data_IF_545568885474
#
_entry.id   IF_545568885474
#
_cell.length_a   1.000
_cell.length_b   1.000
_cell.length_c   1.000
_cell.angle_alpha   90.00
_cell.angle_beta   90.00
_cell.angle_gamma   90.00
#
_symmetry.space_group_name_H-M   'P 1'
#
loop_
_entity.id
_entity.type
_entity.pdbx_description
1 polymer ?
#
# COMPACT_ATOMS: atom_id res chain seq x y z
N UNK A 1 -52.90 6.69 21.77
CA UNK A 1 -53.28 5.34 22.91
C UNK A 1 -52.70 4.30 21.26
N UNK A 2 -51.15 4.94 20.97
CA UNK A 2 -51.05 3.15 20.64
C UNK A 2 -49.25 3.82 20.61
N UNK A 3 -48.29 2.62 20.13
CA UNK A 3 -47.32 2.42 20.87
C UNK A 3 -45.66 2.58 20.01
N UNK A 4 -44.63 2.65 21.15
CA UNK A 4 -43.53 2.50 20.29
C UNK A 4 -42.97 1.47 19.34
N UNK A 5 -41.84 1.99 18.45
CA UNK A 5 -40.85 0.97 18.41
C UNK A 5 -39.61 1.54 17.40
N UNK A 6 -38.92 1.03 18.87
CA UNK A 6 -37.33 1.82 18.27
C UNK A 6 -36.51 0.61 17.93
N UNK A 7 -36.05 0.80 16.63
CA UNK A 7 -34.96 -0.16 15.68
C UNK A 7 -33.87 0.15 16.91
N UNK A 8 -33.62 -1.39 17.31
CA UNK A 8 -31.81 -1.85 17.83
C UNK A 8 -30.68 -2.04 16.86
N UNK A 9 -29.82 -1.17 17.22
CA UNK A 9 -28.51 -1.92 16.31
C UNK A 9 -28.00 -3.10 16.64
N UNK A 10 -27.90 -3.64 15.09
CA UNK A 10 -27.42 -5.10 15.27
C UNK A 10 -26.16 -5.42 15.81
N UNK A 11 -25.86 -6.73 16.49
CA UNK A 11 -24.68 -6.86 17.33
C UNK A 11 -23.78 -7.20 16.08
N UNK A 12 -21.89 -6.90 16.27
CA UNK A 12 -21.16 -7.16 16.07
C UNK A 12 -20.88 -8.78 16.25
N UNK A 13 -20.41 -9.82 15.37
CA UNK A 13 -19.91 -11.24 15.47
C UNK A 13 -18.45 -11.59 16.37
N UNK A 14 -18.46 -11.94 17.30
CA UNK A 14 -17.08 -12.08 17.51
C UNK A 14 -15.81 -12.69 16.98
N UNK A 15 -14.37 -12.32 17.24
CA UNK A 15 -13.18 -12.63 16.33
C UNK A 15 -13.08 -14.44 16.82
N UNK A 16 -13.28 -14.75 15.62
CA UNK A 16 -12.69 -16.48 15.71
C UNK A 16 -11.05 -16.51 14.89
N UNK A 17 -10.58 -17.26 16.01
CA UNK A 17 -9.12 -16.93 15.36
C UNK A 17 -9.11 -18.12 14.07
N UNK A 18 -8.40 -17.64 12.48
CA UNK A 18 -8.12 -18.51 11.94
C UNK A 18 -6.79 -19.31 12.82
N UNK A 19 -6.68 -20.73 12.45
CA UNK A 19 -5.58 -21.91 12.31
C UNK A 19 -4.43 -21.46 11.76
N UNK A 20 -2.89 -21.32 11.52
CA UNK A 20 -1.86 -20.82 10.92
C UNK A 20 -2.17 -22.50 9.23
N UNK A 21 -1.65 -22.33 8.53
CA UNK A 21 -1.50 -23.38 7.20
C UNK A 21 -0.39 -24.27 8.01
N UNK A 22 -0.46 -25.32 7.74
CA UNK A 22 1.08 -26.56 8.30
C UNK A 22 2.19 -25.90 7.35
N UNK A 23 3.21 -26.16 8.35
CA UNK A 23 4.53 -26.01 7.68
C UNK A 23 4.93 -27.69 6.82
N UNK A 24 5.76 -27.12 5.76
CA UNK A 24 6.48 -27.88 4.62
C UNK A 24 7.35 -28.58 5.37
N UNK A 25 7.17 -30.12 5.19
CA UNK A 25 8.43 -30.83 5.97
C UNK A 25 10.10 -30.81 5.77
N UNK A 26 10.66 -30.54 6.87
CA UNK A 26 12.42 -30.46 6.64
C UNK A 26 13.07 -31.60 5.76
N UNK A 27 13.55 -31.17 4.25
CA UNK A 27 14.40 -32.19 4.01
C UNK A 27 15.36 -32.10 4.52
N UNK A 28 16.23 -32.61 5.13
CA UNK A 28 18.08 -32.47 5.74
C UNK A 28 18.31 -33.00 4.41
N UNK A 29 19.34 -31.75 3.76
CA UNK A 29 20.47 -32.03 3.22
C UNK A 29 21.70 -31.54 3.89
N UNK A 30 22.38 -32.66 4.47
CA UNK A 30 23.77 -32.18 4.73
C UNK A 30 24.99 -31.63 3.60
N UNK A 31 25.85 -31.01 3.04
CA UNK A 31 26.51 -30.70 2.34
C UNK A 31 27.34 -29.32 3.01
N UNK A 32 28.80 -29.92 3.38
CA UNK A 32 29.80 -28.96 3.32
C UNK A 32 30.91 -28.87 2.27
N UNK A 33 30.78 -27.53 2.07
CA UNK A 33 32.51 -27.33 1.30
C UNK A 33 31.94 -26.12 0.61
N UNK A 34 33.13 -24.82 0.75
CA UNK A 34 33.87 -24.13 -0.52
C UNK A 34 33.29 -22.73 -1.04
N UNK A 35 33.42 -21.72 -0.26
CA UNK A 35 34.31 -20.89 -0.88
C UNK A 35 34.15 -20.31 -2.49
N UNK A 36 32.70 -20.31 -2.52
CA UNK A 36 32.63 -19.65 -3.98
C UNK A 36 32.01 -18.53 -3.84
N UNK A 37 32.66 -17.54 -4.11
CA UNK A 37 31.94 -15.89 -4.31
C UNK A 37 30.32 -15.73 -5.39
N UNK A 38 29.52 -15.71 -4.35
CA UNK A 38 28.33 -15.85 -4.96
C UNK A 38 28.02 -14.58 -6.16
N UNK A 39 27.70 -14.64 -7.45
CA UNK A 39 27.12 -13.73 -8.12
C UNK A 39 26.43 -12.66 -7.82
N UNK A 40 26.80 -11.51 -7.89
CA UNK A 40 25.76 -10.36 -7.69
C UNK A 40 24.66 -11.00 -7.68
N UNK A 41 24.03 -11.19 -6.63
CA UNK A 41 22.09 -11.01 -6.68
C UNK A 41 21.63 -10.22 -7.93
N UNK A 42 20.51 -11.05 -9.10
CA UNK A 42 20.24 -10.45 -9.85
C UNK A 42 19.64 -8.91 -9.10
N UNK A 43 19.63 -7.66 -9.50
CA UNK A 43 19.30 -6.67 -9.01
C UNK A 43 17.81 -6.63 -8.88
N UNK A 44 17.70 -6.73 -7.09
CA UNK A 44 16.07 -7.72 -6.98
C UNK A 44 15.28 -6.48 -7.26
N UNK A 45 13.34 -6.89 -7.72
CA UNK A 45 12.77 -5.59 -7.64
C UNK A 45 12.89 -4.50 -7.10
N UNK A 46 13.35 -3.50 -8.51
CA UNK A 46 13.18 -1.69 -7.89
C UNK A 46 12.76 -1.26 -7.01
N UNK A 47 11.37 -1.72 -6.72
CA UNK A 47 10.43 -1.47 -5.78
C UNK A 47 10.13 -2.24 -4.73
N UNK A 48 11.03 -2.46 -3.42
CA UNK A 48 11.04 -3.25 -2.37
C UNK A 48 10.81 -2.58 -1.23
N UNK A 49 9.78 -2.42 -0.21
CA UNK A 49 9.74 -1.74 0.71
C UNK A 49 10.88 -1.93 1.77
N UNK A 50 11.34 -0.91 2.58
CA UNK A 50 12.31 -0.79 3.09
C UNK A 50 12.20 -1.53 4.69
N UNK A 51 13.14 -2.18 5.45
CA UNK A 51 12.83 -2.66 7.29
C UNK A 51 12.01 -1.10 7.57
N UNK A 52 10.89 -1.33 8.64
CA UNK A 52 10.74 -0.28 9.71
C UNK A 52 10.20 -1.52 10.75
N UNK A 53 10.92 -1.05 11.94
CA UNK A 53 10.73 -1.37 13.67
C UNK A 53 9.03 -0.67 13.47
N UNK A 54 7.99 -0.26 13.08
CA UNK A 54 6.98 0.11 12.93
C UNK A 54 5.94 -0.20 12.46
N UNK A 55 6.11 -0.79 11.48
CA UNK A 55 5.10 -1.05 10.38
C UNK A 55 5.13 -2.26 9.71
N UNK A 56 4.16 -3.13 9.60
CA UNK A 56 4.46 -4.42 9.42
C UNK A 56 3.52 -4.21 7.73
N UNK A 57 4.56 -4.80 6.88
CA UNK A 57 4.43 -4.69 5.50
C UNK A 57 3.54 -5.72 5.00
N UNK A 58 2.68 -5.85 4.71
CA UNK A 58 1.74 -7.27 4.04
C UNK A 58 1.43 -6.84 2.50
N UNK A 59 1.12 -8.38 2.12
CA UNK A 59 1.07 -8.29 0.38
C UNK A 59 -0.65 -8.17 0.05
N UNK A 60 -1.01 -7.70 -1.06
CA UNK A 60 -2.27 -8.01 -1.12
C UNK A 60 -2.06 -7.96 -2.90
N UNK A 61 -3.22 -8.32 -3.26
CA UNK A 61 -4.00 -8.61 -5.16
C UNK A 61 -4.77 -7.79 -5.08
N UNK A 62 -5.57 -7.06 -5.78
CA UNK A 62 -6.79 -6.12 -5.99
C UNK A 62 -7.08 -6.20 -7.49
N UNK A 63 -8.20 -6.50 -7.87
CA UNK A 63 -8.67 -6.82 -9.12
C UNK A 63 -9.49 -5.64 -9.92
N UNK A 64 -8.80 -4.85 -11.08
CA UNK A 64 -9.42 -3.47 -11.16
C UNK A 64 -10.22 -3.45 -12.96
N UNK A 65 -10.58 -2.96 -12.98
CA UNK A 65 -10.82 -2.59 -14.33
C UNK A 65 -10.37 -1.38 -15.26
N UNK A 66 -9.61 -0.52 -14.41
CA UNK A 66 -8.62 0.64 -14.61
C UNK A 66 -7.45 0.68 -14.46
N UNK A 67 -6.48 -0.42 -14.78
CA UNK A 67 -5.27 -1.12 -14.94
C UNK A 67 -5.59 -2.06 -15.98
N UNK A 68 -4.61 -1.79 -16.80
CA UNK A 68 -4.61 -3.15 -18.58
C UNK A 68 -3.97 -4.21 -17.20
N UNK A 69 -3.84 -4.44 -16.61
CA UNK A 69 -3.46 -5.88 -16.15
C UNK A 69 -4.54 -6.60 -15.58
N UNK A 70 -5.53 -5.56 -15.23
CA UNK A 70 -6.84 -6.19 -14.72
C UNK A 70 -6.92 -6.46 -13.12
N UNK A 71 -5.68 -5.90 -12.55
CA UNK A 71 -5.63 -6.08 -11.07
C UNK A 71 -4.22 -5.01 -11.01
N UNK A 72 -4.33 -5.09 -9.58
CA UNK A 72 -3.04 -4.11 -8.76
C UNK A 72 -2.37 -4.79 -8.15
N UNK A 73 -1.20 -5.87 -7.91
CA UNK A 73 -0.67 -6.06 -6.63
C UNK A 73 0.07 -4.60 -5.88
N UNK A 74 0.12 -5.30 -4.50
CA UNK A 74 0.73 -3.91 -3.78
C UNK A 74 1.12 -4.31 -2.54
N UNK A 75 2.36 -3.59 -2.29
CA UNK A 75 2.75 -3.57 -0.45
C UNK A 75 2.01 -2.92 -0.25
N UNK A 76 1.36 -2.99 1.00
CA UNK A 76 0.36 -2.38 2.11
C UNK A 76 0.59 -2.53 3.22
N UNK A 77 0.30 -0.83 4.36
CA UNK A 77 0.06 -1.28 5.70
C UNK A 77 -0.76 0.11 6.20
N UNK A 78 -1.40 0.07 7.18
CA UNK A 78 -2.31 0.90 7.71
C UNK A 78 -1.17 2.26 8.05
N UNK A 79 -2.04 3.16 8.37
CA UNK A 79 -1.45 4.79 8.77
C UNK A 79 -2.68 5.42 9.21
N UNK A 80 -2.67 6.20 10.29
CA UNK A 80 -3.48 6.99 10.60
C UNK A 80 -5.33 6.99 10.14
N UNK A 81 -5.27 5.51 10.19
CA UNK A 81 -6.75 4.78 9.13
C UNK A 81 -7.06 5.05 7.53
N UNK A 82 -5.67 5.23 7.34
CA UNK A 82 -5.39 4.85 5.82
C UNK A 82 -4.70 4.07 5.25
N UNK A 83 -4.65 3.58 4.08
CA UNK A 83 -3.93 2.62 3.33
C UNK A 83 -2.95 3.27 2.76
N UNK A 84 -1.69 2.76 3.07
CA UNK A 84 -0.48 3.42 1.94
C UNK A 84 -0.01 2.16 1.30
N UNK A 85 -0.18 2.52 0.22
CA UNK A 85 0.45 1.72 -0.92
C UNK A 85 1.47 1.77 -1.48
N UNK A 86 1.68 0.64 -2.18
CA UNK A 86 2.90 0.56 -3.35
C UNK A 86 2.54 -0.68 -4.38
N UNK A 87 2.20 -0.16 -5.20
CA UNK A 87 2.36 -1.55 -6.53
C UNK A 87 3.61 -2.35 -6.55
N UNK A 88 3.46 -3.54 -6.74
CA UNK A 88 5.06 -4.41 -6.54
C UNK A 88 5.15 -4.48 -8.14
N UNK A 89 4.85 -4.01 -9.12
CA UNK A 89 5.27 -4.51 -10.28
C UNK A 89 5.94 -2.68 -11.30
N UNK A 90 5.35 -2.05 -10.79
CA UNK A 90 5.63 -0.54 -11.24
C UNK A 90 6.12 0.34 -10.30
N UNK A 91 5.64 -0.11 -8.73
CA UNK A 91 6.25 1.11 -7.71
C UNK A 91 5.28 2.25 -7.77
N UNK A 92 4.50 2.48 -8.30
CA UNK A 92 3.42 3.72 -8.77
C UNK A 92 2.61 3.56 -6.92
N UNK A 93 2.69 4.85 -6.29
CA UNK A 93 2.52 4.89 -4.85
C UNK A 93 1.19 5.57 -4.80
N UNK A 94 -0.02 4.90 -3.63
CA UNK A 94 -1.35 5.81 -3.88
C UNK A 94 -0.92 6.57 -3.04
N UNK A 95 -0.73 7.70 -3.58
CA UNK A 95 -0.50 9.17 -3.35
C UNK A 95 -1.68 9.35 -2.56
N UNK A 96 -3.09 9.54 -2.63
CA UNK A 96 -4.53 9.93 -2.03
C UNK A 96 -3.98 9.20 -0.54
N UNK A 97 -3.46 7.87 -0.49
CA UNK A 97 -3.28 7.28 1.33
C UNK A 97 -2.37 8.17 2.03
N UNK A 98 -1.22 8.32 1.52
CA UNK A 98 -0.92 9.46 1.88
C UNK A 98 -1.06 10.91 2.41
N UNK A 99 -1.75 11.27 1.44
CA UNK A 99 -2.71 12.57 1.65
C UNK A 99 -3.41 12.81 2.81
N UNK A 100 -4.09 11.78 2.54
CA UNK A 100 -5.17 11.56 3.98
C UNK A 100 -4.30 11.27 4.93
N UNK A 101 -3.79 10.49 4.97
CA UNK A 101 -3.12 10.15 6.56
C UNK A 101 -2.58 10.99 7.33
N UNK A 102 -1.98 12.43 6.11
CA UNK A 102 -2.04 13.82 6.77
C UNK A 102 -2.76 15.14 7.18
N UNK A 103 -4.12 14.08 7.31
CA UNK A 103 -5.53 14.54 7.49
C UNK A 103 -6.32 15.20 6.50
N UNK A 104 -5.35 15.53 5.14
CA UNK A 104 -5.55 16.23 4.33
C UNK A 104 -7.23 15.70 3.24
N UNK A 105 -7.52 16.85 2.97
CA UNK A 105 -9.45 16.87 2.44
C UNK A 105 -9.02 15.94 1.09
N UNK A 106 -9.40 14.62 0.39
CA UNK A 106 -9.53 14.33 -1.31
C UNK A 106 -9.57 15.41 -2.17
N UNK A 107 -10.42 16.47 -2.08
CA UNK A 107 -10.32 17.73 -3.01
C UNK A 107 -9.25 18.25 -3.17
N UNK A 108 -8.39 18.76 -2.09
CA UNK A 108 -7.05 19.47 -1.96
C UNK A 108 -6.34 18.59 -3.13
N UNK A 109 -6.17 17.23 -3.37
CA UNK A 109 -5.15 16.38 -4.19
C UNK A 109 -5.80 17.09 -5.46
N UNK A 110 -6.73 17.14 -5.89
CA UNK A 110 -7.41 17.62 -7.06
C UNK A 110 -6.61 19.33 -7.95
N UNK A 111 -6.54 20.04 -6.91
CA UNK A 111 -6.31 21.14 -6.73
C UNK A 111 -4.61 21.40 -7.05
N UNK A 112 -3.68 20.60 -6.32
CA UNK A 112 -2.53 20.11 -6.13
C UNK A 112 -1.88 19.52 -7.75
N UNK A 113 -2.68 19.05 -7.95
CA UNK A 113 -2.60 17.76 -9.54
C UNK A 113 -2.78 19.10 -10.44
N UNK A 114 -3.88 20.00 -10.32
CA UNK A 114 -4.29 20.86 -11.72
C UNK A 114 -3.63 22.03 -11.69
N UNK A 115 -2.63 22.63 -10.36
CA UNK A 115 -1.31 23.55 -10.08
C UNK A 115 0.36 23.29 -10.79
N UNK A 116 -0.27 21.81 -10.87
CA UNK A 116 1.28 20.73 -11.88
C UNK A 116 0.55 20.28 -13.09
N UNK A 117 0.69 20.51 -13.85
CA UNK A 117 0.15 19.85 -15.54
C UNK A 117 1.11 19.10 -16.31
N UNK A 118 2.14 18.90 -15.81
CA UNK A 118 3.09 17.81 -15.82
C UNK A 118 3.31 16.90 -15.40
N UNK A 119 2.16 16.70 -14.23
CA UNK A 119 1.90 15.65 -13.47
C UNK A 119 0.49 14.46 -13.62
N UNK A 120 -0.29 15.55 -14.75
CA UNK A 120 -1.14 14.89 -14.63
C UNK A 120 -1.01 13.66 -15.60
N UNK A 121 -0.08 13.86 -17.05
CA UNK A 121 0.01 12.18 -17.62
C UNK A 121 0.48 11.15 -16.71
N UNK A 122 1.47 11.69 -15.85
CA UNK A 122 2.05 10.52 -14.88
C UNK A 122 1.34 9.60 -14.56
N UNK A 123 0.15 10.62 -14.17
CA UNK A 123 -0.99 9.82 -12.98
C UNK A 123 -1.65 8.56 -13.05
N UNK A 124 -1.97 7.70 -12.43
CA UNK A 124 -2.90 6.48 -12.65
C UNK A 124 -4.14 7.27 -11.50
N UNK A 125 -5.83 7.34 -12.46
CA UNK A 125 -6.56 7.51 -11.58
C UNK A 125 -7.06 6.23 -12.03
N UNK A 126 -7.29 5.53 -10.39
CA UNK A 126 -8.30 3.92 -10.49
C UNK A 126 -9.28 4.53 -9.72
N UNK A 127 -10.46 4.05 -10.30
CA UNK A 127 -12.03 4.53 -9.75
C UNK A 127 -13.32 3.35 -10.16
N UNK A 128 -14.32 3.01 -9.64
CA UNK A 128 -14.79 1.66 -9.53
C UNK A 128 -14.00 0.98 -8.38
N UNK A 129 -14.74 -0.14 -8.53
CA UNK A 129 -14.39 -1.48 -7.93
C UNK A 129 -13.97 -1.21 -6.52
N UNK A 130 -13.04 -1.78 -5.69
CA UNK A 130 -12.59 -1.99 -4.32
C UNK A 130 -12.12 -0.79 -3.99
N UNK A 131 -12.59 -0.06 -2.92
CA UNK A 131 -12.87 1.16 -2.50
C UNK A 131 -11.39 1.26 -1.69
N UNK A 132 -10.90 0.14 -1.57
CA UNK A 132 -9.13 0.59 -0.70
C UNK A 132 -7.96 1.00 -1.97
N UNK A 133 -7.94 0.54 -2.81
CA UNK A 133 -7.45 1.10 -4.01
C UNK A 133 -7.39 2.03 -4.79
N UNK A 134 -8.84 2.57 -4.94
CA UNK A 134 -9.08 3.95 -5.30
C UNK A 134 -9.15 4.97 -4.82
N UNK A 135 -8.48 6.21 -6.13
CA UNK A 135 -7.29 7.43 -5.64
C UNK A 135 -6.44 7.56 -7.30
N UNK A 136 -4.98 8.53 -6.71
CA UNK A 136 -4.42 9.02 -7.38
C UNK A 136 -3.40 8.05 -7.13
N UNK A 137 -2.89 7.43 -7.92
CA UNK A 137 -1.28 6.66 -8.57
C UNK A 137 -0.47 7.60 -8.93
N UNK A 138 0.70 7.65 -8.68
CA UNK A 138 2.08 8.42 -8.94
C UNK A 138 3.41 7.59 -9.06
N UNK A 139 4.28 8.18 -9.74
CA UNK A 139 5.37 7.61 -9.92
C UNK A 139 6.33 7.27 -8.77
N UNK A 140 7.02 6.28 -8.06
CA UNK A 140 7.49 6.76 -7.25
C UNK A 140 8.21 8.04 -6.79
N UNK A 141 9.55 7.81 -8.27
CA UNK A 141 10.21 9.15 -7.82
C UNK A 141 9.42 10.48 -7.66
N UNK A 142 8.23 10.77 -8.27
CA UNK A 142 6.88 11.86 -8.17
C UNK A 142 6.64 11.61 -6.59
N UNK A 143 6.33 10.67 -6.31
CA UNK A 143 5.60 10.54 -5.00
C UNK A 143 6.64 11.12 -3.49
N UNK A 144 7.88 10.56 -3.99
CA UNK A 144 9.07 10.58 -3.12
C UNK A 144 9.40 11.76 -2.94
N UNK A 145 9.92 12.56 -4.29
CA UNK A 145 9.60 13.87 -4.09
C UNK A 145 8.69 15.13 -3.64
N UNK A 146 7.61 14.26 -3.66
CA UNK A 146 6.74 15.50 -2.55
C UNK A 146 6.47 15.23 -1.46
N UNK A 147 6.31 13.98 -1.14
CA UNK A 147 6.63 13.41 0.25
C UNK A 147 7.41 14.37 1.29
N UNK A 148 9.06 14.36 0.75
CA UNK A 148 9.89 15.09 1.05
C UNK A 148 9.59 16.96 1.80
N UNK A 149 8.45 17.34 0.48
CA UNK A 149 7.83 18.87 1.11
C UNK A 149 6.62 18.97 1.46
N UNK A 150 5.97 17.51 1.76
CA UNK A 150 4.24 17.62 2.24
C UNK A 150 4.10 16.91 3.33
N UNK A 151 4.84 15.79 3.66
CA UNK A 151 4.45 14.63 3.96
C UNK A 151 5.78 14.27 5.37
N UNK A 152 6.24 16.15 5.52
CA UNK A 152 7.42 15.69 7.08
C UNK A 152 6.69 15.18 8.17
N UNK A 153 5.58 15.44 8.66
CA UNK A 153 5.12 15.18 10.05
C UNK A 153 4.56 13.50 9.63
N UNK A 154 4.87 12.68 8.37
CA UNK A 154 4.48 11.09 9.00
C UNK A 154 5.90 10.47 8.36
N UNK A 155 7.02 11.26 7.92
CA UNK A 155 8.50 11.27 6.97
C UNK A 155 8.57 9.73 7.81
N UNK A 156 9.20 9.19 8.73
CA UNK A 156 8.92 8.07 9.48
C UNK A 156 8.26 7.18 9.19
N UNK A 157 7.07 7.06 9.03
CA UNK A 157 5.80 6.10 8.76
C UNK A 157 6.08 5.64 7.12
N UNK A 158 6.75 6.75 6.52
CA UNK A 158 6.94 6.28 5.10
C UNK A 158 8.64 5.71 4.57
N UNK A 159 9.16 5.31 6.03
CA UNK A 159 10.45 4.68 5.75
C UNK A 159 9.90 3.27 5.03
N UNK A 160 9.21 2.63 4.77
CA UNK A 160 8.70 0.98 4.18
C UNK A 160 8.59 1.33 2.57
N UNK A 161 8.28 2.28 2.26
CA UNK A 161 8.04 2.98 1.19
C UNK A 161 9.70 3.51 0.42
N UNK A 162 10.17 4.28 1.22
CA UNK A 162 11.12 5.89 0.74
C UNK A 162 12.21 4.92 0.69
N UNK A 163 12.45 4.78 2.12
CA UNK A 163 13.65 4.33 2.20
C UNK A 163 14.50 5.83 3.43
#
# INVERSE_FOLDING_TARGET
MLLHAAAAPAAAAPAGAYPPPPLPPHHHHDAAAAGAALPPAPPGPRFRPYASATHHVTKGRYITSNDVRGYIPVYEYPLNGQWIMMDIDDGYILWTGIWKALGNSKADIVKMIDSQPDLAPLIRRVRGGYLKIQGTWMPYEVALKLSRRVAWAIRDDLIPLFG
#
